data_IF_609716011679
#
_entry.id   IF_609716011679
#
_cell.length_a   1.000
_cell.length_b   1.000
_cell.length_c   1.000
_cell.angle_alpha   90.00
_cell.angle_beta   90.00
_cell.angle_gamma   90.00
#
_symmetry.space_group_name_H-M   'P 1'
#
loop_
_entity.id
_entity.type
_entity.pdbx_description
1 polymer ?
#
# COMPACT_ATOMS: atom_id res chain seq x y z
N UNK A 1 -14.73 3.20 -28.35
CA UNK A 1 -15.55 3.23 -27.20
C UNK A 1 -15.66 2.60 -25.66
N UNK A 2 -15.35 0.78 -26.30
CA UNK A 2 -15.35 -0.45 -25.34
C UNK A 2 -14.23 0.15 -24.83
N UNK A 3 -13.02 0.13 -24.97
CA UNK A 3 -11.53 0.24 -24.90
C UNK A 3 -11.36 1.09 -23.51
N UNK A 4 -11.83 2.87 -23.57
CA UNK A 4 -11.82 3.14 -22.35
C UNK A 4 -12.83 2.68 -21.16
N UNK A 5 -13.86 1.73 -21.44
CA UNK A 5 -14.62 1.56 -20.41
C UNK A 5 -14.13 0.45 -19.70
N UNK A 6 -13.05 -0.39 -20.43
CA UNK A 6 -12.42 -1.58 -20.15
C UNK A 6 -11.19 -0.92 -19.19
N UNK A 7 -10.86 0.07 -19.38
CA UNK A 7 -9.59 0.74 -18.86
C UNK A 7 -10.16 1.40 -17.36
N UNK A 8 -11.31 1.73 -17.33
CA UNK A 8 -12.04 2.53 -16.14
C UNK A 8 -12.14 1.34 -14.89
N UNK A 9 -12.94 0.46 -15.56
CA UNK A 9 -12.89 -0.87 -15.26
C UNK A 9 -11.73 -1.55 -14.17
N UNK A 10 -10.68 -1.83 -14.78
CA UNK A 10 -9.55 -2.47 -14.82
C UNK A 10 -8.95 -1.54 -13.63
N UNK A 11 -8.82 0.03 -13.48
CA UNK A 11 -8.38 0.93 -12.51
C UNK A 11 -8.97 0.99 -11.43
N UNK A 12 -10.41 0.97 -11.58
CA UNK A 12 -11.22 0.45 -10.25
C UNK A 12 -11.28 -0.54 -9.71
N UNK A 13 -10.90 -2.45 -10.13
CA UNK A 13 -10.23 -3.36 -9.61
C UNK A 13 -9.17 -2.53 -9.28
N UNK A 14 -7.76 -2.43 -9.68
CA UNK A 14 -7.07 -2.13 -8.99
C UNK A 14 -6.94 -1.47 -7.35
N UNK A 15 -7.37 -0.51 -7.36
CA UNK A 15 -7.82 0.62 -6.04
C UNK A 15 -8.17 -0.27 -5.57
N UNK A 16 -9.38 -0.80 -5.34
CA UNK A 16 -10.35 -2.16 -4.56
C UNK A 16 -9.20 -2.90 -4.20
N UNK A 17 -8.17 -3.49 -4.98
CA UNK A 17 -7.04 -4.40 -4.56
C UNK A 17 -6.50 -3.73 -3.72
N UNK A 18 -6.04 -2.59 -3.75
CA UNK A 18 -4.53 -1.83 -3.40
C UNK A 18 -5.15 -1.49 -1.96
N UNK A 19 -6.71 -1.09 -1.29
CA UNK A 19 -7.15 -1.19 -0.63
C UNK A 19 -7.63 -2.40 1.03
N UNK A 20 -8.03 -3.67 -0.28
CA UNK A 20 -7.93 -4.76 0.57
C UNK A 20 -6.51 -5.12 1.26
N UNK A 21 -5.49 -5.18 -0.04
CA UNK A 21 -3.83 -4.68 1.05
C UNK A 21 -3.81 -4.05 1.85
N UNK A 22 -3.96 -3.18 2.28
CA UNK A 22 -3.42 -2.11 2.87
C UNK A 22 -4.57 -2.41 4.43
N UNK A 23 -6.31 -2.24 4.69
CA UNK A 23 -6.07 -3.16 5.05
C UNK A 23 -5.81 -4.39 5.82
N UNK A 24 -5.45 -5.18 4.67
CA UNK A 24 -4.87 -7.34 5.75
C UNK A 24 -3.89 -6.26 6.47
N UNK A 25 -2.84 -5.61 5.81
CA UNK A 25 -1.54 -5.25 6.27
C UNK A 25 -1.94 -4.44 7.84
N UNK A 26 -2.77 -3.50 7.85
CA UNK A 26 -3.42 -2.86 9.03
C UNK A 26 -4.01 -3.65 10.27
N UNK A 27 -4.94 -5.07 9.46
CA UNK A 27 -5.14 -5.86 10.43
C UNK A 27 -4.44 -6.66 11.13
N UNK A 28 -3.29 -7.04 10.17
CA UNK A 28 -2.33 -7.94 10.77
C UNK A 28 -1.62 -7.49 12.19
N UNK A 29 -1.34 -6.02 11.62
CA UNK A 29 -0.49 -5.04 12.88
C UNK A 29 -1.03 -5.04 13.91
N UNK A 30 -2.26 -4.42 13.48
CA UNK A 30 -3.29 -3.99 14.86
C UNK A 30 -3.50 -6.01 15.69
N UNK A 31 -3.14 -6.61 15.43
CA UNK A 31 -3.87 -8.01 15.94
C UNK A 31 -2.21 -8.32 16.83
N UNK A 32 -1.23 -7.92 16.13
CA UNK A 32 0.44 -8.27 16.88
C UNK A 32 0.39 -6.97 17.63
N UNK A 33 0.71 -5.91 17.27
CA UNK A 33 1.06 -4.71 18.31
C UNK A 33 -0.11 -4.33 19.50
N UNK A 34 -1.45 -4.26 19.05
CA UNK A 34 -2.36 -3.55 19.65
C UNK A 34 -3.00 -4.87 20.37
N UNK A 35 -3.23 -5.95 20.34
CA UNK A 35 -3.99 -7.27 20.82
C UNK A 35 -5.18 -7.17 20.73
N UNK A 36 -5.90 -6.63 19.40
CA UNK A 36 -6.90 -6.42 19.44
C UNK A 36 -7.64 -7.37 18.27
N UNK A 37 -8.73 -8.03 18.15
CA UNK A 37 -8.95 -8.91 17.45
C UNK A 37 -9.51 -8.30 16.35
N UNK A 38 -10.26 -6.84 16.52
CA UNK A 38 -10.73 -6.72 15.34
C UNK A 38 -9.72 -4.76 15.38
N UNK A 39 -9.95 -4.03 14.09
CA UNK A 39 -9.48 -3.34 14.26
C UNK A 39 -9.71 -2.03 14.83
N UNK A 40 -8.55 -1.66 16.05
CA UNK A 40 -8.63 -0.52 16.98
C UNK A 40 -9.22 1.06 16.24
N UNK A 41 -10.06 2.08 17.15
CA UNK A 41 -10.01 3.01 16.23
C UNK A 41 -8.77 3.91 15.89
N UNK A 42 -7.83 3.71 16.28
CA UNK A 42 -6.55 4.58 15.34
C UNK A 42 -5.72 3.56 14.23
N UNK A 43 -6.25 1.95 14.43
CA UNK A 43 -6.24 1.53 13.03
C UNK A 43 -7.21 2.00 11.81
N UNK A 44 -8.46 1.89 12.77
CA UNK A 44 -9.64 2.45 11.19
C UNK A 44 -9.29 3.71 11.21
N UNK A 45 -8.95 4.60 11.87
CA UNK A 45 -8.47 6.09 11.06
C UNK A 45 -7.63 6.10 9.99
N UNK A 46 -6.20 5.16 10.23
CA UNK A 46 -4.94 5.66 9.41
C UNK A 46 -5.69 4.60 8.15
N UNK A 47 -6.27 3.41 8.04
CA UNK A 47 -7.30 2.81 6.93
C UNK A 47 -7.89 3.62 6.18
N UNK A 48 -8.73 4.93 6.92
CA UNK A 48 -9.99 5.40 6.30
C UNK A 48 -9.06 6.41 5.50
N UNK A 49 -7.99 6.80 6.39
CA UNK A 49 -7.05 7.80 5.54
C UNK A 49 -6.42 7.50 4.23
N UNK A 50 -5.96 5.91 4.54
CA UNK A 50 -5.42 5.77 3.51
C UNK A 50 -5.90 5.24 2.18
N UNK A 51 -6.93 5.12 2.45
CA UNK A 51 -8.31 4.61 1.58
C UNK A 51 -8.94 5.62 0.78
N UNK A 52 -8.35 7.23 1.26
CA UNK A 52 -9.06 7.82 0.80
C UNK A 52 -7.62 8.92 -0.22
N UNK A 53 -6.55 8.37 -0.12
CA UNK A 53 -5.54 8.78 -0.73
C UNK A 53 -5.38 7.64 -2.13
N UNK A 54 -5.26 6.47 -1.74
CA UNK A 54 -6.06 5.46 -3.14
C UNK A 54 -6.51 5.84 -3.81
N UNK A 55 -8.12 6.31 -3.59
CA UNK A 55 -9.33 7.11 -4.32
C UNK A 55 -8.90 7.67 -5.27
N UNK A 56 -7.52 8.56 -4.93
CA UNK A 56 -7.52 10.15 -5.58
C UNK A 56 -5.95 10.01 -6.27
N UNK A 57 -5.64 8.77 -6.49
CA UNK A 57 -4.07 8.43 -6.90
C UNK A 57 -4.28 8.93 -7.96
N UNK A 58 -3.43 9.96 -8.61
CA UNK A 58 -3.00 9.91 -9.48
C UNK A 58 -2.12 9.21 -10.76
N UNK A 59 -2.14 8.24 -10.18
CA UNK A 59 -0.72 7.48 -10.70
C UNK A 59 -1.15 6.30 -10.53
N UNK A 60 -2.62 5.52 -10.26
CA UNK A 60 -2.64 4.52 -9.88
C UNK A 60 -2.71 3.66 -11.28
N UNK A 61 -2.69 3.86 -12.33
CA UNK A 61 -2.67 3.64 -13.59
C UNK A 61 -0.66 2.96 -13.90
N UNK A 62 -0.36 3.93 -13.63
CA UNK A 62 1.26 3.65 -13.66
C UNK A 62 2.32 3.23 -12.87
N UNK A 63 1.78 3.47 -11.56
CA UNK A 63 2.20 2.98 -10.11
C UNK A 63 2.19 1.57 -10.02
N UNK A 64 3.29 0.73 -9.82
CA UNK A 64 3.19 -0.78 -9.49
C UNK A 64 2.67 -1.02 -7.82
N UNK A 65 3.39 0.30 -7.06
CA UNK A 65 3.16 0.18 -5.69
C UNK A 65 2.93 1.38 -5.22
N UNK A 66 2.20 1.51 -4.10
CA UNK A 66 2.57 2.90 -3.19
C UNK A 66 3.65 3.60 -2.78
N UNK A 67 4.79 2.80 -2.59
CA UNK A 67 6.50 2.59 -2.03
C UNK A 67 7.05 3.06 -3.21
N UNK A 68 6.60 3.25 -4.30
CA UNK A 68 6.98 3.21 -5.66
C UNK A 68 6.75 4.93 -6.05
N UNK A 69 5.60 5.87 -5.48
CA UNK A 69 4.79 6.29 -5.61
C UNK A 69 5.65 7.73 -6.15
N UNK A 70 5.95 8.37 -7.27
CA UNK A 70 6.60 9.61 -7.71
C UNK A 70 6.64 11.41 -7.07
N UNK A 71 5.16 10.80 -6.28
CA UNK A 71 5.65 11.94 -5.26
C UNK A 71 4.37 11.87 -4.11
N UNK A 72 5.09 12.42 -2.78
CA UNK A 72 4.34 12.59 -1.51
C UNK A 72 2.78 12.70 -1.34
N UNK A 73 1.76 12.13 -1.14
CA UNK A 73 0.68 11.94 -0.95
C UNK A 73 0.06 12.08 0.71
N UNK A 74 1.04 11.25 1.37
CA UNK A 74 0.35 10.92 2.62
C UNK A 74 1.11 12.59 3.37
N UNK A 75 -0.10 12.76 4.31
CA UNK A 75 0.74 14.06 5.50
C UNK A 75 1.59 13.19 6.51
N UNK A 76 3.06 13.79 7.07
CA UNK A 76 3.91 13.64 7.45
C UNK A 76 4.01 12.10 8.69
N UNK A 77 2.77 12.63 9.75
CA UNK A 77 2.92 12.07 10.61
C UNK A 77 2.11 10.53 10.21
N UNK A 78 1.26 10.72 9.41
CA UNK A 78 0.17 9.39 8.93
C UNK A 78 0.96 8.28 7.60
N UNK A 79 2.15 8.67 7.31
CA UNK A 79 3.25 8.21 6.41
C UNK A 79 4.02 7.61 6.76
N UNK A 80 4.59 8.09 8.45
CA UNK A 80 5.19 7.22 9.36
C UNK A 80 4.62 5.96 10.05
N UNK A 81 3.06 6.37 10.50
CA UNK A 81 2.14 5.22 10.27
C UNK A 81 1.98 4.40 9.70
N UNK A 82 1.60 4.58 8.52
CA UNK A 82 1.58 3.21 7.38
C UNK A 82 2.77 2.64 7.13
N UNK A 83 3.97 3.50 7.05
CA UNK A 83 5.27 2.62 6.91
C UNK A 83 5.72 2.34 7.97
N UNK A 84 5.27 2.25 9.40
CA UNK A 84 5.90 1.14 10.43
C UNK A 84 4.73 -0.32 9.67
N UNK A 85 3.27 0.14 9.76
CA UNK A 85 2.24 -1.04 8.79
C UNK A 85 2.72 -2.00 8.23
N UNK A 86 3.49 -1.05 6.65
CA UNK A 86 4.25 -1.44 5.90
C UNK A 86 5.64 -2.41 6.01
N UNK A 87 6.33 -1.74 6.58
CA UNK A 87 7.41 -2.99 7.13
C UNK A 87 7.10 -3.85 7.99
N UNK A 88 6.11 -4.11 9.60
CA UNK A 88 6.09 -4.77 10.43
C UNK A 88 4.81 -6.00 9.14
N UNK A 89 4.12 -5.39 8.65
CA UNK A 89 3.24 -6.73 8.33
C UNK A 89 3.66 -6.95 6.75
N UNK A 90 4.53 -6.38 6.24
CA UNK A 90 5.41 -6.41 4.82
C UNK A 90 5.83 -8.09 4.50
N UNK A 91 6.87 -7.89 5.76
CA UNK A 91 7.84 -9.25 6.14
C UNK A 91 7.11 -10.19 6.54
N UNK A 92 5.47 -9.97 6.90
CA UNK A 92 4.65 -11.11 7.23
C UNK A 92 3.16 -11.37 6.37
N UNK A 93 3.60 -10.42 4.99
CA UNK A 93 2.63 -10.99 4.01
C UNK A 93 3.58 -11.88 2.70
N UNK A 94 4.58 -11.99 2.82
CA UNK A 94 5.10 -13.77 2.05
C UNK A 94 4.50 -14.59 2.37
N UNK A 95 3.73 -15.21 3.62
CA UNK A 95 3.14 -15.86 4.07
C UNK A 95 1.72 -15.97 3.14
N UNK A 96 0.98 -14.95 2.86
CA UNK A 96 -0.15 -14.47 2.15
C UNK A 96 -0.11 -14.73 0.82
N UNK A 97 0.53 -13.55 0.33
CA UNK A 97 0.61 -13.57 -1.30
C UNK A 97 2.43 -13.45 -1.50
N UNK A 98 2.90 -14.43 -2.11
CA UNK A 98 4.37 -14.41 -2.06
C UNK A 98 5.24 -13.94 -3.05
N UNK A 99 4.27 -14.37 -4.08
CA UNK A 99 4.28 -13.55 -5.44
C UNK A 99 4.57 -11.98 -5.64
N UNK A 100 3.69 -11.25 -4.75
CA UNK A 100 3.34 -10.12 -4.65
C UNK A 100 4.47 -9.10 -3.92
N UNK A 101 4.55 -10.02 -2.86
CA UNK A 101 5.92 -9.98 -2.08
C UNK A 101 7.35 -9.81 -2.36
N UNK A 102 7.65 -10.96 -3.55
CA UNK A 102 8.82 -10.97 -4.30
C UNK A 102 8.89 -9.82 -5.06
N UNK A 103 7.27 -9.54 -5.78
CA UNK A 103 7.39 -8.29 -6.59
C UNK A 103 7.84 -7.33 -5.78
N UNK A 104 7.33 -7.14 -5.10
CA UNK A 104 7.41 -5.67 -4.20
C UNK A 104 8.69 -5.44 -3.48
N UNK A 105 9.58 -6.57 -3.13
CA UNK A 105 11.09 -6.82 -2.56
C UNK A 105 11.76 -6.65 -3.90
N UNK A 106 11.81 -7.04 -5.47
CA UNK A 106 12.52 -7.00 -5.93
C UNK A 106 12.04 -5.14 -6.72
N UNK A 107 10.93 -4.46 -6.42
CA UNK A 107 10.78 -3.31 -6.78
C UNK A 107 11.28 -2.04 -5.73
N UNK A 108 11.14 -2.84 -4.83
CA UNK A 108 11.96 -1.41 -3.52
C UNK A 108 13.28 -1.72 -3.56
N UNK A 109 14.30 -2.84 -3.68
CA UNK A 109 15.24 -3.03 -4.26
C UNK A 109 15.75 -2.14 -5.40
N UNK A 110 15.02 -2.59 -6.53
CA UNK A 110 15.68 -1.29 -7.75
C UNK A 110 15.53 0.02 -7.70
N UNK A 111 14.28 0.05 -6.61
CA UNK A 111 14.16 1.63 -6.76
C UNK A 111 15.42 2.34 -5.44
N UNK A 112 16.00 1.53 -4.30
CA UNK A 112 16.84 2.17 -3.54
C UNK A 112 18.41 1.66 -4.01
N UNK A 113 18.73 1.27 -5.21
CA UNK A 113 19.56 1.20 -5.84
C UNK A 113 19.78 2.10 -6.41
N UNK A 114 18.47 2.43 -7.36
CA UNK A 114 18.22 3.83 -7.84
C UNK A 114 18.74 5.25 -7.30
N UNK A 115 18.40 4.96 -6.41
CA UNK A 115 18.37 6.42 -5.13
C UNK A 115 19.88 6.58 -4.73
N UNK A 116 20.81 5.21 -4.46
CA UNK A 116 21.99 5.26 -4.18
C UNK A 116 23.33 5.52 -5.36
N UNK A 117 22.62 5.33 -6.52
CA UNK A 117 23.61 5.93 -7.72
C UNK A 117 23.36 7.28 -8.02
N UNK A 118 22.91 8.15 -7.36
CA UNK A 118 22.10 9.41 -7.85
C UNK A 118 23.30 10.67 -6.38
N UNK A 119 23.50 9.74 -5.39
CA UNK A 119 24.59 10.27 -4.43
C UNK A 119 25.86 9.70 -4.66
#
# INVERSE_FOLDING_TARGET
MKSKNYKTKKIKDKIEKEKSLVFLMIKIFCKSNHKNNNLCKECIELYNYASRQIDRCRFMETKTFCSACPSHCYKKDMREKIREVMIFSGKRMIFYHPILALKHLFITLKTKRKLNSIN
#
